data_IF_863968002086
#
_entry.id   IF_863968002086
#
_cell.length_a   1.000
_cell.length_b   1.000
_cell.length_c   1.000
_cell.angle_alpha   90.00
_cell.angle_beta   90.00
_cell.angle_gamma   90.00
#
_symmetry.space_group_name_H-M   'P 1'
#
loop_
_entity.id
_entity.type
_entity.pdbx_description
1 polymer ?
#
# COMPACT_ATOMS: atom_id res chain seq x y z
N UNK A 1 -16.16 20.11 39.95
CA UNK A 1 -17.27 19.27 39.29
C UNK A 1 -18.45 18.53 39.83
N UNK A 2 -19.50 19.47 39.46
CA UNK A 2 -21.09 19.00 39.31
C UNK A 2 -21.09 17.39 38.65
N UNK A 3 -21.58 16.42 39.74
CA UNK A 3 -22.45 15.13 38.79
C UNK A 3 -23.76 15.01 39.17
N UNK A 4 -24.48 14.63 38.20
CA UNK A 4 -26.13 14.51 38.71
C UNK A 4 -26.30 13.44 39.38
N UNK A 5 -27.03 12.56 40.32
CA UNK A 5 -27.04 11.19 40.33
C UNK A 5 -28.63 11.03 39.41
N UNK A 6 -29.33 11.91 39.57
CA UNK A 6 -30.67 11.53 38.75
C UNK A 6 -30.76 12.23 37.81
N UNK A 7 -31.37 11.79 36.74
CA UNK A 7 -31.71 11.77 35.26
C UNK A 7 -32.37 11.14 34.34
N UNK A 8 -33.22 11.73 33.54
CA UNK A 8 -34.20 10.98 32.41
C UNK A 8 -33.19 10.25 31.14
N UNK A 9 -33.11 9.05 30.85
CA UNK A 9 -32.25 8.73 29.53
C UNK A 9 -33.17 9.64 28.36
N UNK A 10 -34.29 9.58 28.19
CA UNK A 10 -35.76 10.06 27.14
C UNK A 10 -35.35 11.95 26.65
N UNK A 11 -35.05 12.30 28.10
CA UNK A 11 -35.09 13.75 28.13
C UNK A 11 -33.30 14.07 27.41
N UNK A 12 -32.37 13.16 27.89
CA UNK A 12 -31.02 13.40 27.03
C UNK A 12 -31.17 12.80 25.37
N UNK A 13 -31.61 11.86 25.42
CA UNK A 13 -32.07 11.34 23.98
C UNK A 13 -32.48 12.47 23.16
N UNK A 14 -33.62 12.89 23.62
CA UNK A 14 -34.37 14.35 22.84
C UNK A 14 -33.62 15.60 23.21
N UNK A 15 -32.88 15.54 23.61
CA UNK A 15 -31.84 16.96 23.65
C UNK A 15 -30.63 16.83 22.53
N UNK A 16 -30.86 15.45 22.43
CA UNK A 16 -29.33 15.05 21.31
C UNK A 16 -30.21 14.85 20.02
N UNK A 17 -31.42 14.81 19.77
CA UNK A 17 -32.64 14.96 19.02
C UNK A 17 -32.17 16.58 18.57
N UNK A 18 -32.42 17.40 18.95
CA UNK A 18 -32.89 18.75 18.75
C UNK A 18 -31.45 19.52 18.24
N UNK A 19 -30.03 19.09 18.78
CA UNK A 19 -28.88 19.36 18.59
C UNK A 19 -29.06 18.74 16.92
N UNK A 20 -29.54 17.90 16.27
CA UNK A 20 -29.20 17.40 15.09
C UNK A 20 -30.38 19.01 14.27
N UNK A 21 -31.69 19.24 14.61
CA UNK A 21 -32.70 19.91 14.27
C UNK A 21 -31.92 21.42 14.27
N UNK A 22 -31.24 21.49 14.73
CA UNK A 22 -30.63 23.32 14.98
C UNK A 22 -29.50 23.30 13.76
N UNK A 23 -29.44 22.64 13.38
CA UNK A 23 -28.24 22.52 12.32
C UNK A 23 -28.59 22.78 10.89
N UNK A 24 -28.08 24.18 10.18
CA UNK A 24 -28.55 24.70 9.17
C UNK A 24 -28.06 24.00 7.96
N UNK A 25 -26.88 23.58 8.23
CA UNK A 25 -26.06 22.46 7.36
C UNK A 25 -27.02 20.99 6.76
N UNK A 26 -27.13 20.78 5.33
CA UNK A 26 -27.49 19.45 4.87
C UNK A 26 -26.41 18.29 5.55
N UNK A 27 -27.15 17.29 6.60
CA UNK A 27 -26.44 16.33 7.04
C UNK A 27 -26.66 14.76 5.98
N UNK A 28 -25.61 14.26 5.77
CA UNK A 28 -25.38 12.70 5.65
C UNK A 28 -25.73 11.74 6.21
N UNK A 29 -25.23 12.21 7.46
CA UNK A 29 -25.07 11.13 8.32
C UNK A 29 -25.45 11.59 9.97
N UNK A 30 -26.52 11.03 10.96
CA UNK A 30 -26.73 11.83 12.11
C UNK A 30 -26.27 10.42 13.42
N UNK A 31 -25.22 10.91 13.77
CA UNK A 31 -24.56 9.83 15.42
C UNK A 31 -24.62 10.08 16.27
N UNK A 32 -25.16 9.74 17.03
CA UNK A 32 -25.13 9.65 18.99
C UNK A 32 -24.34 8.39 19.16
N UNK A 33 -22.87 9.09 19.78
CA UNK A 33 -22.09 8.07 20.33
C UNK A 33 -22.19 8.71 21.60
N UNK A 34 -22.61 7.32 22.71
CA UNK A 34 -22.97 6.58 23.88
C UNK A 34 -21.68 6.64 24.59
N UNK A 35 -21.23 7.08 26.01
CA UNK A 35 -19.66 6.61 26.62
C UNK A 35 -20.75 6.63 28.40
N UNK A 36 -20.76 5.53 28.70
CA UNK A 36 -21.10 4.80 29.95
C UNK A 36 -20.79 3.20 30.25
N UNK A 37 -20.71 3.62 31.60
CA UNK A 37 -20.12 2.42 32.89
C UNK A 37 -21.59 1.74 33.09
N UNK A 38 -22.73 2.18 32.94
CA UNK A 38 -23.92 1.85 33.81
C UNK A 38 -24.98 0.77 32.71
N UNK A 39 -24.60 -0.09 33.10
CA UNK A 39 -25.75 -0.73 32.61
C UNK A 39 -27.37 -1.15 32.40
N UNK A 40 -27.86 -0.52 33.69
CA UNK A 40 -29.14 -0.58 33.52
C UNK A 40 -29.41 0.63 34.58
N UNK A 41 -29.49 2.03 33.69
CA UNK A 41 -29.56 3.66 34.22
C UNK A 41 -30.87 3.51 34.97
N UNK A 42 -31.90 2.66 34.55
CA UNK A 42 -33.38 3.02 34.83
C UNK A 42 -33.84 1.59 35.86
N UNK A 43 -32.87 0.64 36.53
CA UNK A 43 -33.55 -0.30 37.06
C UNK A 43 -34.72 -0.09 37.64
N UNK A 44 -34.89 0.84 38.74
CA UNK A 44 -35.91 1.56 39.43
C UNK A 44 -36.93 2.12 38.94
N UNK A 45 -36.81 2.68 37.95
CA UNK A 45 -37.92 3.22 37.24
C UNK A 45 -38.51 2.99 35.85
N UNK A 46 -39.04 1.94 35.86
CA UNK A 46 -40.17 1.48 34.81
C UNK A 46 -40.21 2.05 33.87
N UNK A 47 -41.04 3.09 34.28
CA UNK A 47 -41.46 4.30 33.52
C UNK A 47 -40.44 5.32 32.40
N UNK A 48 -39.65 5.48 33.24
CA UNK A 48 -37.88 5.92 32.51
C UNK A 48 -37.69 4.96 31.52
N UNK A 49 -37.52 4.06 31.95
CA UNK A 49 -37.18 2.80 31.03
C UNK A 49 -37.79 2.57 29.95
N UNK A 50 -39.16 2.81 29.72
CA UNK A 50 -39.90 2.66 28.55
C UNK A 50 -39.94 3.44 27.54
N UNK A 51 -39.96 5.25 28.34
CA UNK A 51 -39.89 5.91 27.84
C UNK A 51 -38.58 6.58 27.03
N UNK A 52 -37.53 6.00 27.48
CA UNK A 52 -36.56 5.96 26.91
C UNK A 52 -36.10 5.05 25.93
N UNK A 53 -36.82 3.59 25.65
CA UNK A 53 -36.54 2.59 24.65
C UNK A 53 -37.47 3.53 23.40
N UNK A 54 -39.08 4.03 23.59
CA UNK A 54 -39.80 5.13 22.66
C UNK A 54 -38.90 5.90 22.11
N UNK A 55 -38.32 7.17 22.69
CA UNK A 55 -37.03 7.95 22.30
C UNK A 55 -36.44 7.45 21.25
N UNK A 56 -35.61 6.38 21.55
CA UNK A 56 -34.47 5.53 20.85
C UNK A 56 -34.99 5.20 19.48
N UNK A 57 -36.44 4.61 19.50
CA UNK A 57 -37.03 3.87 18.43
C UNK A 57 -37.57 5.13 17.25
N UNK A 58 -37.80 6.36 18.13
CA UNK A 58 -38.02 7.64 17.22
C UNK A 58 -36.85 8.03 17.01
N UNK A 59 -36.21 8.25 17.59
CA UNK A 59 -34.86 8.52 16.91
C UNK A 59 -34.28 7.56 15.93
N UNK A 60 -34.28 6.49 15.53
CA UNK A 60 -33.99 5.35 14.43
C UNK A 60 -34.89 6.05 13.22
N UNK A 61 -36.32 6.03 13.46
CA UNK A 61 -37.22 6.52 12.12
C UNK A 61 -36.92 7.68 11.69
N UNK A 62 -36.45 8.57 12.65
CA UNK A 62 -35.41 9.52 12.01
C UNK A 62 -34.23 10.51 11.49
N UNK A 63 -33.87 8.26 11.37
CA UNK A 63 -32.31 8.51 10.89
C UNK A 63 -31.06 8.72 11.75
N UNK A 64 -31.28 8.38 12.96
CA UNK A 64 -30.46 9.19 14.00
C UNK A 64 -30.29 7.65 14.68
N UNK A 65 -28.55 6.98 14.50
CA UNK A 65 -28.31 6.01 14.78
C UNK A 65 -27.49 6.34 16.07
N UNK A 66 -27.69 5.26 16.77
CA UNK A 66 -27.32 5.39 18.53
C UNK A 66 -26.01 4.24 18.41
N UNK A 67 -24.87 4.45 18.65
CA UNK A 67 -23.61 3.75 19.22
C UNK A 67 -22.92 3.77 20.49
N UNK A 68 -23.20 2.42 21.43
CA UNK A 68 -22.94 2.23 22.65
C UNK A 68 -21.26 2.15 22.32
N UNK A 69 -20.74 3.21 23.13
CA UNK A 69 -19.11 2.66 24.00
C UNK A 69 -19.35 2.58 25.15
N UNK A 70 -19.54 1.28 25.83
CA UNK A 70 -19.78 0.81 26.75
C UNK A 70 -18.40 0.78 27.19
N UNK A 71 -17.85 1.06 28.97
CA UNK A 71 -16.93 1.26 29.72
C UNK A 71 -16.80 -0.06 30.78
N UNK A 72 -15.83 -0.16 31.04
CA UNK A 72 -15.40 -1.16 32.15
C UNK A 72 -16.44 -1.36 33.15
N UNK A 73 -17.23 -2.50 34.16
CA UNK A 73 -17.95 -2.20 35.23
C UNK A 73 -17.40 -3.26 36.01
N UNK A 74 -17.32 -3.24 37.32
CA UNK A 74 -17.02 -4.03 37.94
C UNK A 74 -18.20 -5.18 37.87
N UNK A 75 -18.11 -6.70 37.98
CA UNK A 75 -19.02 -7.51 37.48
C UNK A 75 -19.47 -7.77 36.04
N UNK A 76 -18.68 -7.01 35.15
CA UNK A 76 -18.97 -7.38 33.57
C UNK A 76 -20.40 -6.01 33.20
N UNK A 77 -20.60 -5.85 31.62
CA UNK A 77 -21.54 -5.00 31.41
C UNK A 77 -22.29 -5.92 31.05
N UNK A 78 -23.54 -5.62 31.19
CA UNK A 78 -25.16 -6.92 30.55
C UNK A 78 -25.69 -5.39 29.78
N UNK A 79 -25.34 -5.37 28.16
CA UNK A 79 -26.38 -5.37 27.01
C UNK A 79 -27.85 -5.57 27.24
N UNK A 80 -27.88 -6.77 27.48
CA UNK A 80 -29.47 -7.50 27.93
C UNK A 80 -30.14 -6.72 28.24
N UNK A 81 -29.67 -6.13 29.21
CA UNK A 81 -30.60 -5.66 30.35
C UNK A 81 -31.23 -4.16 29.92
N UNK A 82 -30.80 -3.38 29.58
CA UNK A 82 -31.05 -2.35 28.86
C UNK A 82 -30.82 -1.40 27.63
N UNK A 83 -29.52 -1.68 27.33
CA UNK A 83 -29.50 -0.96 25.79
C UNK A 83 -29.38 -2.16 24.45
N UNK A 84 -29.92 -3.14 24.50
CA UNK A 84 -30.15 -4.15 23.63
C UNK A 84 -31.88 -3.40 22.42
N UNK A 85 -32.52 -3.05 23.68
CA UNK A 85 -33.83 -2.31 22.77
C UNK A 85 -33.41 -1.01 23.08
N UNK A 86 -32.15 -0.08 22.27
CA UNK A 86 -31.84 0.84 22.23
C UNK A 86 -30.72 1.49 21.57
N UNK A 87 -29.84 0.11 21.38
CA UNK A 87 -28.78 0.61 19.93
C UNK A 87 -29.51 0.47 18.56
N UNK A 88 -28.97 1.03 17.50
CA UNK A 88 -29.39 0.82 15.73
C UNK A 88 -28.78 -0.26 15.98
N UNK A 89 -29.51 -1.32 15.74
CA UNK A 89 -29.06 -2.88 14.78
C UNK A 89 -29.07 -1.97 13.41
N UNK A 90 -28.09 -2.44 12.58
CA UNK A 90 -28.66 -2.24 11.36
C UNK A 90 -29.15 -3.78 10.94
N UNK A 91 -30.03 -4.05 9.95
CA UNK A 91 -31.44 -5.35 9.57
C UNK A 91 -30.86 -6.17 9.14
N UNK A 92 -29.66 -6.17 8.74
CA UNK A 92 -28.65 -7.75 8.62
C UNK A 92 -27.82 -8.10 9.97
N UNK A 93 -28.12 -9.06 10.12
CA UNK A 93 -27.96 -10.06 11.12
C UNK A 93 -26.57 -9.96 11.57
N UNK A 94 -25.52 -10.18 10.28
CA UNK A 94 -24.40 -10.09 10.03
C UNK A 94 -23.49 -8.96 10.12
N UNK A 95 -24.34 -7.48 9.98
CA UNK A 95 -23.61 -6.43 10.52
C UNK A 95 -23.21 -5.75 11.84
N UNK A 96 -22.76 -6.78 12.80
CA UNK A 96 -22.43 -6.76 14.08
C UNK A 96 -21.22 -5.94 14.92
N UNK A 97 -20.36 -5.70 13.48
CA UNK A 97 -19.33 -4.85 13.20
C UNK A 97 -20.01 -3.83 12.67
N UNK A 98 -20.10 -2.75 13.25
CA UNK A 98 -20.46 -1.37 12.40
C UNK A 98 -19.69 -0.38 11.86
N UNK A 99 -18.88 -0.49 10.60
CA UNK A 99 -18.22 0.56 9.69
C UNK A 99 -19.69 0.35 8.57
N UNK A 100 -20.38 1.74 8.56
CA UNK A 100 -21.12 2.19 7.38
C UNK A 100 -19.98 2.09 5.92
N UNK A 101 -19.52 1.32 5.24
CA UNK A 101 -18.97 1.22 3.81
C UNK A 101 -19.46 2.07 2.84
N UNK A 102 -18.92 2.97 2.21
CA UNK A 102 -19.36 4.20 1.64
C UNK A 102 -19.20 3.91 0.12
N UNK A 103 -20.35 3.71 -0.97
CA UNK A 103 -20.08 3.54 -2.19
C UNK A 103 -18.80 3.90 -3.26
N UNK A 104 -17.80 4.04 -2.65
CA UNK A 104 -16.75 4.25 -3.11
C UNK A 104 -15.61 2.97 -2.66
N UNK A 105 -15.54 2.24 -3.98
CA UNK A 105 -14.04 1.32 -3.63
C UNK A 105 -13.37 1.78 -2.69
N UNK A 106 -13.19 0.38 -1.70
CA UNK A 106 -12.58 1.27 -0.63
C UNK A 106 -11.20 1.32 -0.58
N UNK A 107 -10.55 2.38 -0.32
CA UNK A 107 -9.28 2.35 -0.17
C UNK A 107 -8.85 2.41 1.13
N UNK A 108 -9.07 1.18 1.67
CA UNK A 108 -8.43 1.22 3.17
C UNK A 108 -7.52 1.27 3.30
N UNK A 109 -6.19 1.30 2.37
CA UNK A 109 -5.05 1.75 2.73
C UNK A 109 -4.76 3.17 2.04
N UNK A 110 -5.74 3.73 1.52
CA UNK A 110 -5.37 4.94 1.16
C UNK A 110 -5.80 6.23 1.08
N UNK A 111 -5.78 6.13 2.48
CA UNK A 111 -5.48 7.75 2.61
C UNK A 111 -3.78 7.68 3.27
N UNK A 112 -2.76 7.93 2.66
CA UNK A 112 -1.00 8.50 2.62
C UNK A 112 -1.86 9.83 3.53
N UNK A 113 -1.81 9.86 4.46
CA UNK A 113 -2.30 11.42 4.93
C UNK A 113 -1.30 12.26 4.16
N UNK A 114 -1.63 12.98 3.64
CA UNK A 114 -0.85 14.19 3.20
C UNK A 114 -0.93 15.58 3.94
N UNK A 115 -0.12 15.82 4.15
CA UNK A 115 -0.13 17.50 4.34
C UNK A 115 -0.91 18.48 3.75
N UNK A 116 -1.87 19.33 4.44
CA UNK A 116 -3.48 20.34 4.28
C UNK A 116 -2.40 21.49 2.95
N UNK A 117 -2.89 21.34 2.10
CA UNK A 117 -2.69 22.65 1.18
C UNK A 117 -2.80 23.95 1.52
N UNK A 118 -1.53 25.07 1.61
CA UNK A 118 -2.57 25.88 2.17
C UNK A 118 -3.69 26.81 1.52
N UNK A 119 -4.14 27.49 2.20
CA UNK A 119 -5.47 28.40 1.60
C UNK A 119 -4.64 29.31 1.50
N UNK A 120 -5.11 30.57 0.17
CA UNK A 120 -4.93 32.07 0.14
C UNK A 120 -5.59 32.66 0.97
N UNK A 121 -5.52 33.67 1.71
CA UNK A 121 -5.93 34.50 2.44
C UNK A 121 -5.95 35.85 2.05
N UNK A 122 -6.83 36.72 2.56
CA UNK A 122 -6.67 38.16 2.30
C UNK A 122 -6.18 38.61 3.65
N UNK A 123 -5.12 39.52 3.71
CA UNK A 123 -4.44 40.22 4.50
C UNK A 123 -5.05 40.36 5.52
N UNK A 124 -5.93 41.44 5.40
CA UNK A 124 -6.43 42.42 6.38
C UNK A 124 -7.79 41.96 7.21
N UNK A 125 -8.35 41.15 6.52
CA UNK A 125 -9.33 40.37 7.13
C UNK A 125 -9.46 38.31 7.25
N UNK A 126 -8.51 37.84 7.05
CA UNK A 126 -8.40 36.25 7.14
C UNK A 126 -9.33 35.71 6.25
N UNK A 127 -9.74 35.95 5.26
CA UNK A 127 -10.71 35.86 4.53
C UNK A 127 -10.41 34.74 3.42
N UNK A 128 -10.95 33.63 3.11
CA UNK A 128 -10.54 32.79 2.13
C UNK A 128 -10.61 33.53 0.60
N UNK A 129 -9.92 33.15 0.30
CA UNK A 129 -9.52 34.03 -1.68
C UNK A 129 -9.77 32.74 -2.76
N UNK A 130 -11.32 33.20 -3.61
CA UNK A 130 -11.15 32.26 -4.63
C UNK A 130 -10.40 32.06 -5.70
N UNK A 131 -9.35 31.60 -6.12
CA UNK A 131 -8.81 31.51 -7.24
C UNK A 131 -9.01 31.78 -8.89
N UNK A 132 -9.43 32.09 -9.62
CA UNK A 132 -9.74 31.85 -10.84
C UNK A 132 -8.71 32.00 -12.31
N UNK A 133 -8.40 30.46 -12.56
CA UNK A 133 -7.41 31.05 -13.92
C UNK A 133 -8.20 30.93 -14.84
N UNK A 134 -7.45 31.33 -15.99
CA UNK A 134 -7.55 32.11 -17.18
C UNK A 134 -6.71 31.57 -18.41
N UNK A 135 -6.68 31.57 -19.11
CA UNK A 135 -5.76 31.42 -20.45
C UNK A 135 -5.84 32.32 -21.67
N UNK A 136 -4.66 32.83 -21.86
CA UNK A 136 -5.08 34.41 -23.09
C UNK A 136 -4.38 34.03 -24.05
N UNK A 137 -4.46 34.26 -24.90
CA UNK A 137 -3.44 34.70 -26.46
C UNK A 137 -2.32 35.45 -26.20
N UNK A 138 -1.48 35.59 -26.39
CA UNK A 138 -0.40 37.02 -25.83
C UNK A 138 -0.39 37.45 -26.96
N UNK A 139 -1.13 37.04 -28.56
CA UNK A 139 -1.07 38.49 -29.26
C UNK A 139 -2.22 39.07 -29.30
N UNK A 140 -3.28 38.53 -28.93
CA UNK A 140 -4.72 39.59 -29.07
C UNK A 140 -4.76 39.51 -27.66
N UNK A 141 -4.49 39.07 -26.26
CA UNK A 141 -5.36 39.15 -25.14
C UNK A 141 -6.30 38.86 -24.81
N UNK A 142 -7.09 38.04 -26.25
CA UNK A 142 -8.45 37.12 -25.90
C UNK A 142 -8.31 36.08 -25.17
N UNK A 143 -9.32 36.05 -24.54
CA UNK A 143 -9.46 34.44 -23.55
C UNK A 143 -9.55 33.27 -24.44
N UNK A 144 -8.56 32.32 -24.31
CA UNK A 144 -9.01 31.03 -24.88
C UNK A 144 -9.83 29.79 -24.36
N UNK A 145 -10.83 29.30 -25.66
CA UNK A 145 -11.79 28.58 -25.34
C UNK A 145 -11.17 26.77 -25.07
N UNK A 146 -11.26 26.45 -24.51
CA UNK A 146 -10.97 24.68 -24.94
C UNK A 146 -10.63 24.35 -26.49
N UNK A 147 -11.55 24.95 -27.45
CA UNK A 147 -11.80 25.11 -29.04
C UNK A 147 -10.45 25.46 -29.63
N UNK A 148 -9.95 26.79 -29.16
CA UNK A 148 -8.93 27.33 -29.33
C UNK A 148 -7.60 26.88 -29.22
N UNK A 149 -7.61 25.92 -28.80
CA UNK A 149 -6.19 25.21 -28.15
C UNK A 149 -5.91 23.50 -28.95
N UNK A 150 -4.92 23.35 -29.54
CA UNK A 150 -4.45 22.41 -29.79
C UNK A 150 -3.32 21.65 -28.70
N UNK A 151 -2.95 20.18 -28.69
CA UNK A 151 -1.49 19.63 -28.05
C UNK A 151 -0.91 19.46 -28.81
N UNK A 152 0.39 19.60 -28.32
CA UNK A 152 1.58 19.45 -29.30
C UNK A 152 2.49 18.11 -28.48
N UNK A 153 3.17 17.46 -29.29
CA UNK A 153 4.33 17.43 -28.85
C UNK A 153 5.54 16.72 -29.90
N UNK A 154 6.30 16.76 -29.61
CA UNK A 154 7.78 16.80 -30.44
C UNK A 154 8.39 15.89 -30.40
N UNK A 155 8.87 15.24 -31.51
CA UNK A 155 10.10 13.91 -31.98
C UNK A 155 11.26 14.22 -32.64
N UNK A 156 12.09 15.05 -32.42
CA UNK A 156 13.31 14.85 -33.54
C UNK A 156 12.85 16.09 -34.39
N UNK A 157 12.06 16.27 -35.77
CA UNK A 157 12.21 17.63 -36.04
C UNK A 157 10.66 17.49 -36.42
N UNK A 158 9.44 16.81 -36.34
CA UNK A 158 8.54 16.63 -36.58
C UNK A 158 7.79 17.03 -35.51
N UNK A 159 6.54 17.99 -35.40
CA UNK A 159 5.65 18.20 -34.72
C UNK A 159 4.10 17.19 -34.62
N UNK A 160 4.10 16.66 -33.78
CA UNK A 160 2.52 16.07 -33.86
C UNK A 160 1.56 16.79 -33.15
N UNK A 161 0.45 16.93 -33.68
CA UNK A 161 -0.84 17.97 -33.26
C UNK A 161 -1.96 17.46 -33.13
N UNK A 162 -2.64 17.06 -31.71
CA UNK A 162 -3.86 16.26 -31.24
C UNK A 162 -4.57 17.40 -30.77
N UNK A 163 -5.69 16.98 -30.90
CA UNK A 163 -6.96 17.64 -30.66
C UNK A 163 -7.35 17.13 -29.17
N UNK A 164 -7.64 17.37 -28.19
CA UNK A 164 -7.57 17.24 -26.94
C UNK A 164 -9.10 15.75 -26.97
N UNK A 165 -10.24 15.59 -27.42
CA UNK A 165 -10.26 14.16 -27.84
C UNK A 165 -9.64 13.43 -28.43
N UNK A 166 -8.56 13.42 -29.57
CA UNK A 166 -8.16 12.07 -29.89
C UNK A 166 -7.44 12.26 -28.51
N UNK A 167 -6.75 12.96 -28.20
CA UNK A 167 -5.73 12.32 -26.62
C UNK A 167 -6.52 11.63 -25.38
N UNK A 168 -7.79 11.56 -25.51
CA UNK A 168 -8.68 11.01 -24.85
C UNK A 168 -9.06 9.38 -25.08
N UNK A 169 -9.27 9.71 -26.53
CA UNK A 169 -9.61 8.42 -26.99
C UNK A 169 -8.45 7.65 -27.32
N UNK A 170 -7.59 8.17 -27.72
CA UNK A 170 -5.98 7.34 -27.48
C UNK A 170 -5.88 6.37 -26.17
N UNK A 171 -6.23 7.05 -24.90
CA UNK A 171 -6.51 6.22 -23.55
C UNK A 171 -7.97 5.24 -23.33
N UNK A 172 -8.84 4.87 -24.37
CA UNK A 172 -10.05 4.42 -24.27
C UNK A 172 -9.43 2.72 -24.59
N UNK A 173 -9.57 2.18 -23.89
CA UNK A 173 -9.81 0.53 -24.09
C UNK A 173 -11.24 -0.41 -23.92
N UNK A 174 -11.75 -0.06 -22.12
CA UNK A 174 -12.65 -0.74 -22.19
C UNK A 174 -13.34 0.40 -21.62
N UNK A 175 -14.85 -0.17 -21.39
CA UNK A 175 -15.61 0.52 -19.95
C UNK A 175 -15.45 0.01 -18.80
N UNK A 176 -15.77 1.52 -17.96
CA UNK A 176 -15.61 1.37 -16.53
C UNK A 176 -15.62 -0.05 -15.85
N UNK A 177 -14.75 -0.78 -14.88
CA UNK A 177 -15.19 -2.16 -14.14
C UNK A 177 -14.17 -2.94 -14.03
N UNK A 178 -14.70 -4.51 -13.76
CA UNK A 178 -13.86 -5.46 -13.08
C UNK A 178 -14.83 -6.65 -14.41
N UNK A 179 -13.54 -6.96 -14.86
CA UNK A 179 -13.77 -7.97 -16.40
C UNK A 179 -13.00 -8.96 -15.84
N UNK A 180 -13.81 -10.15 -15.28
CA UNK A 180 -12.72 -11.63 -14.97
C UNK A 180 -12.19 -12.15 -16.14
N UNK A 181 -11.40 -12.77 -15.61
CA UNK A 181 -9.98 -13.26 -17.03
C UNK A 181 -10.10 -14.32 -16.63
N UNK A 182 -9.72 -14.86 -15.03
CA UNK A 182 -8.93 -16.36 -15.01
C UNK A 182 -9.01 -16.44 -13.65
N UNK A 183 -8.84 -17.59 -13.37
CA UNK A 183 -8.72 -17.99 -11.96
C UNK A 183 -6.94 -18.48 -11.88
N UNK A 184 -5.95 -17.72 -10.77
CA UNK A 184 -4.67 -18.87 -10.82
C UNK A 184 -4.61 -18.53 -9.56
N UNK A 185 -3.43 -19.97 -9.47
CA UNK A 185 -3.12 -20.07 -7.54
C UNK A 185 -2.34 -19.00 -6.91
N UNK A 186 -3.07 -18.97 -5.74
CA UNK A 186 -2.27 -17.50 -5.09
C UNK A 186 -0.73 -17.84 -4.73
N UNK A 187 -0.39 -18.98 -4.91
CA UNK A 187 1.38 -19.08 -4.99
C UNK A 187 2.04 -18.09 -5.79
N UNK A 188 1.23 -17.96 -7.37
CA UNK A 188 1.70 -17.24 -8.80
C UNK A 188 2.05 -15.54 -8.36
N UNK A 189 1.40 -15.41 -7.10
CA UNK A 189 1.43 -13.90 -6.40
C UNK A 189 2.99 -14.04 -5.91
N UNK A 190 3.35 -13.09 -6.57
CA UNK A 190 4.78 -12.44 -5.61
C UNK A 190 4.78 -11.45 -5.07
N UNK A 191 5.16 -11.54 -3.55
CA UNK A 191 4.67 -10.53 -2.74
C UNK A 191 5.91 -9.35 -3.42
N UNK A 192 6.94 -9.47 -3.90
CA UNK A 192 7.66 -8.29 -4.47
C UNK A 192 7.25 -7.66 -5.36
N UNK A 193 6.14 -7.82 -6.05
CA UNK A 193 5.64 -7.43 -7.78
C UNK A 193 4.61 -6.24 -6.66
N UNK A 194 4.94 -6.18 -5.72
CA UNK A 194 3.91 -4.56 -5.31
C UNK A 194 4.15 -3.33 -6.22
N UNK A 195 3.24 -2.98 -7.13
CA UNK A 195 3.35 -1.63 -7.42
C UNK A 195 2.39 -0.34 -6.71
N UNK A 196 1.56 -0.15 -6.20
CA UNK A 196 0.98 0.38 -5.84
C UNK A 196 -0.51 -0.27 -4.18
N UNK A 197 -0.59 0.71 -3.80
CA UNK A 197 -1.88 -0.05 -2.67
C UNK A 197 -2.69 -0.48 -3.49
N UNK A 198 -3.13 -1.44 -2.48
CA UNK A 198 -4.27 -2.51 -2.63
C UNK A 198 -5.69 -1.38 -2.07
N UNK A 199 -6.67 -1.61 -3.28
CA UNK A 199 -7.49 -1.77 -3.02
C UNK A 199 -8.39 -2.85 -2.00
N UNK A 200 -9.99 -2.83 -1.82
CA UNK A 200 -10.79 -3.44 -1.11
C UNK A 200 -12.05 -3.70 -1.92
N UNK A 201 -12.70 -4.82 -2.48
CA UNK A 201 -13.69 -4.62 -3.30
C UNK A 201 -14.76 -5.78 -2.18
N UNK A 202 -15.83 -4.97 -2.12
CA UNK A 202 -16.73 -5.29 -1.13
C UNK A 202 -18.57 -5.31 -2.16
N UNK A 203 -19.23 -6.18 -2.08
CA UNK A 203 -20.53 -6.24 -2.68
C UNK A 203 -21.21 -5.18 -2.41
N UNK A 204 -21.68 -4.17 -3.39
CA UNK A 204 -22.69 -3.14 -3.52
C UNK A 204 -24.54 -3.93 -3.87
N UNK A 205 -24.77 -4.18 -2.84
CA UNK A 205 -26.53 -5.06 -3.06
C UNK A 205 -27.39 -3.84 -4.03
N UNK A 206 -27.21 -2.46 -3.34
CA UNK A 206 -28.28 -1.37 -3.82
C UNK A 206 -28.32 -1.58 -5.01
N UNK A 207 -27.22 -1.57 -5.87
CA UNK A 207 -27.10 -1.25 -7.37
C UNK A 207 -27.52 -2.65 -8.29
N UNK A 208 -27.24 -3.67 -7.87
CA UNK A 208 -27.55 -4.86 -8.32
C UNK A 208 -28.02 -6.00 -7.48
N UNK A 209 -29.10 -6.60 -7.05
CA UNK A 209 -30.07 -7.33 -6.34
C UNK A 209 -29.03 -8.85 -6.67
N UNK A 210 -28.78 -9.83 -5.55
CA UNK A 210 -28.43 -10.95 -5.83
C UNK A 210 -26.48 -10.90 -5.54
N UNK A 211 -25.60 -9.40 -5.74
CA UNK A 211 -24.61 -9.59 -5.71
C UNK A 211 -23.78 -10.11 -4.74
N UNK A 212 -24.33 -9.68 -3.38
CA UNK A 212 -24.07 -10.38 -1.91
C UNK A 212 -23.80 -11.61 -1.70
N UNK A 213 -25.00 -12.38 -2.92
CA UNK A 213 -24.64 -13.82 -2.87
C UNK A 213 -23.85 -14.55 -3.59
N UNK A 214 -23.57 -14.41 -4.62
CA UNK A 214 -22.72 -14.26 -5.94
C UNK A 214 -20.67 -13.96 -5.17
N UNK A 215 -21.04 -13.11 -4.66
CA UNK A 215 -19.81 -12.40 -4.60
C UNK A 215 -19.31 -13.45 -2.72
N UNK A 216 -20.23 -13.92 -2.13
CA UNK A 216 -20.13 -14.66 -1.03
C UNK A 216 -19.57 -15.67 -1.34
N UNK A 217 -20.49 -16.46 -2.48
CA UNK A 217 -20.01 -17.86 -3.00
C UNK A 217 -18.60 -18.07 -3.66
N UNK A 218 -18.41 -16.61 -4.16
CA UNK A 218 -17.12 -16.35 -4.81
C UNK A 218 -16.14 -16.42 -3.90
N UNK A 219 -15.84 -15.70 -2.82
CA UNK A 219 -14.81 -15.20 -1.71
C UNK A 219 -14.96 -17.13 -0.97
N UNK A 220 -15.63 -17.56 -0.65
CA UNK A 220 -15.49 -18.80 -0.07
C UNK A 220 -15.28 -19.87 -1.34
N UNK A 221 -15.61 -20.08 -2.20
CA UNK A 221 -14.67 -20.96 -3.00
C UNK A 221 -13.04 -20.30 -3.39
N UNK A 222 -12.71 -19.00 -3.65
CA UNK A 222 -11.69 -18.70 -3.74
C UNK A 222 -10.51 -19.14 -2.55
N UNK A 223 -11.51 -18.39 -1.30
CA UNK A 223 -10.47 -19.00 -0.14
C UNK A 223 -10.37 -20.84 -0.13
N UNK A 224 -11.56 -21.34 -0.55
CA UNK A 224 -11.47 -23.22 -0.57
C UNK A 224 -9.98 -24.03 -1.60
N UNK A 225 -10.20 -23.51 -2.73
CA UNK A 225 -9.60 -23.46 -3.31
C UNK A 225 -7.84 -22.62 -3.56
N UNK A 226 -7.69 -22.20 -2.58
CA UNK A 226 -6.40 -20.88 -2.21
C UNK A 226 -6.04 -20.41 -3.67
N UNK A 227 -6.83 -19.85 -4.39
CA UNK A 227 -6.98 -19.16 -6.07
C UNK A 227 -7.52 -17.71 -5.86
N UNK A 228 -6.82 -16.90 -6.68
CA UNK A 228 -6.76 -15.26 -7.13
C UNK A 228 -7.57 -15.20 -7.63
N UNK A 229 -8.63 -14.46 -8.21
CA UNK A 229 -9.35 -14.09 -9.42
C UNK A 229 -8.60 -13.28 -10.29
N UNK A 230 -7.84 -13.04 -11.28
CA UNK A 230 -7.39 -12.63 -12.10
C UNK A 230 -8.38 -11.68 -12.79
N UNK A 231 -8.36 -9.89 -13.04
CA UNK A 231 -9.23 -9.41 -13.47
C UNK A 231 -8.45 -8.47 -14.78
N UNK A 232 -9.13 -7.88 -15.32
CA UNK A 232 -8.59 -6.14 -16.04
C UNK A 232 -9.53 -5.30 -15.69
N UNK A 233 -9.06 -4.34 -14.95
CA UNK A 233 -9.69 -3.61 -14.11
C UNK A 233 -9.66 -1.56 -14.71
N UNK A 234 -10.29 -1.43 -15.16
CA UNK A 234 -10.41 0.20 -15.87
C UNK A 234 -11.38 1.16 -15.24
N UNK A 235 -10.43 2.19 -14.15
CA UNK A 235 -10.93 2.97 -12.83
C UNK A 235 -12.43 3.89 -13.72
N UNK A 236 -11.82 4.38 -14.62
CA UNK A 236 -13.00 5.30 -15.19
C UNK A 236 -12.83 5.20 -16.67
N UNK A 237 -13.38 5.99 -17.47
CA UNK A 237 -13.55 5.90 -19.04
C UNK A 237 -12.44 7.01 -19.19
N UNK A 238 -12.03 6.55 -20.61
CA UNK A 238 -10.33 7.51 -21.07
C UNK A 238 -9.36 6.80 -20.35
N UNK A 239 -9.33 5.65 -19.48
CA UNK A 239 -8.11 5.21 -18.69
C UNK A 239 -7.56 4.13 -18.98
N UNK A 240 -6.26 3.61 -19.10
CA UNK A 240 -6.04 2.20 -19.89
C UNK A 240 -6.23 1.57 -18.88
N UNK A 241 -6.42 -0.16 -19.03
CA UNK A 241 -6.54 -0.98 -18.15
C UNK A 241 -5.20 -1.52 -17.30
N UNK A 242 -5.86 -1.95 -16.17
CA UNK A 242 -4.70 -2.81 -15.53
C UNK A 242 -4.87 -4.56 -15.26
N UNK A 243 -3.72 -5.14 -15.21
CA UNK A 243 -4.24 -6.68 -14.66
C UNK A 243 -4.35 -6.63 -13.27
N UNK A 244 -5.01 -6.97 -12.72
CA UNK A 244 -5.33 -7.47 -10.99
C UNK A 244 -5.56 -8.35 -10.82
N UNK A 245 -4.96 -9.01 -9.34
CA UNK A 245 -5.36 -9.73 -8.45
C UNK A 245 -6.53 -9.84 -7.50
N UNK A 246 -7.77 -10.27 -7.51
CA UNK A 246 -8.36 -10.09 -6.45
C UNK A 246 -8.39 -11.37 -5.55
N UNK A 247 -7.32 -10.84 -4.51
CA UNK A 247 -6.67 -12.15 -3.89
C UNK A 247 -8.16 -12.02 -2.58
N UNK A 248 -8.50 -13.64 -2.66
CA UNK A 248 -9.61 -13.86 -1.34
C UNK A 248 -9.20 -13.37 0.12
N UNK A 249 -10.06 -12.43 1.16
CA UNK A 249 -9.87 -11.98 2.21
C UNK A 249 -10.56 -12.52 3.70
N UNK A 250 -10.48 -13.81 4.17
CA UNK A 250 -10.87 -13.64 5.18
C UNK A 250 -11.68 -12.19 6.87
N UNK A 251 -12.71 -12.62 6.90
CA UNK A 251 -12.62 -11.92 8.41
C UNK A 251 -11.98 -12.25 9.74
N UNK A 252 -11.46 -11.54 10.04
CA UNK A 252 -10.61 -11.58 11.34
C UNK A 252 -11.40 -10.52 12.36
N UNK A 253 -11.77 -11.27 13.71
CA UNK A 253 -12.07 -9.86 14.82
C UNK A 253 -11.04 -10.36 15.87
N UNK A 254 -10.93 -9.08 16.50
CA UNK A 254 -9.87 -9.44 17.87
C UNK A 254 -10.37 -9.63 18.56
N UNK A 255 -9.95 -9.79 20.06
CA UNK A 255 -10.11 -10.08 21.20
C UNK A 255 -11.20 -9.40 22.46
N UNK A 256 -11.14 -8.14 21.69
CA UNK A 256 -12.47 -7.11 21.26
C UNK A 256 -13.50 -6.84 20.81
N UNK A 257 -13.78 -7.68 19.58
CA UNK A 257 -14.66 -8.16 18.57
C UNK A 257 -14.48 -6.71 17.73
N UNK A 258 -13.63 -6.13 17.49
CA UNK A 258 -12.96 -5.13 16.52
C UNK A 258 -12.43 -6.45 15.36
N UNK A 259 -13.10 -5.33 14.40
CA UNK A 259 -12.93 -5.88 12.72
C UNK A 259 -11.70 -5.72 12.20
N UNK A 260 -10.64 -6.36 12.28
CA UNK A 260 -9.06 -5.98 11.94
C UNK A 260 -8.88 -6.44 10.81
N UNK A 261 -9.70 -7.47 10.03
CA UNK A 261 -9.65 -7.86 8.68
C UNK A 261 -10.88 -7.92 8.14
N UNK A 262 -11.36 -6.83 6.54
CA UNK A 262 -12.55 -7.21 6.58
C UNK A 262 -13.28 -8.29 5.77
N UNK A 263 -14.12 -9.01 5.72
CA UNK A 263 -14.48 -10.24 4.34
C UNK A 263 -14.56 -9.55 2.95
N UNK A 264 -13.72 -10.01 2.41
CA UNK A 264 -13.78 -9.47 0.82
C UNK A 264 -12.56 -9.87 0.23
N UNK A 265 -12.67 -8.83 -1.12
CA UNK A 265 -11.10 -9.55 -1.93
C UNK A 265 -10.22 -7.90 -1.68
N UNK A 266 -9.30 -8.42 -1.20
CA UNK A 266 -8.01 -7.41 -1.64
C UNK A 266 -7.55 -6.86 -3.32
N UNK A 267 -7.82 -6.24 -3.80
CA UNK A 267 -7.34 -5.83 -4.96
C UNK A 267 -6.30 -5.50 -5.28
N UNK A 268 -5.05 -6.72 -5.54
CA UNK A 268 -3.44 -6.22 -6.04
C UNK A 268 -3.23 -5.78 -7.51
N UNK A 269 -2.53 -4.75 -7.57
CA UNK A 269 -2.46 -4.26 -9.03
C UNK A 269 -0.83 -5.41 -9.29
N UNK A 270 -1.19 -5.77 -10.70
CA UNK A 270 -0.03 -6.95 -11.14
C UNK A 270 0.97 -5.87 -12.58
N UNK A 271 2.37 -5.91 -12.18
CA UNK A 271 3.20 -5.01 -12.50
C UNK A 271 3.24 -5.74 -14.44
N UNK A 272 3.38 -4.73 -15.32
CA UNK A 272 3.16 -4.98 -16.28
C UNK A 272 4.88 -5.51 -16.75
N UNK A 273 5.10 -5.41 -17.53
CA UNK A 273 6.60 -5.83 -18.35
C UNK A 273 7.68 -4.51 -18.33
N UNK A 274 7.22 -3.39 -18.75
CA UNK A 274 7.37 -1.87 -18.06
C UNK A 274 7.41 -1.80 -16.72
N UNK A 275 6.71 -1.87 -15.72
CA UNK A 275 7.32 -1.42 -14.51
C UNK A 275 8.12 -2.80 -13.77
N UNK A 276 9.01 -3.68 -14.50
CA UNK A 276 10.17 -4.46 -14.11
C UNK A 276 11.13 -3.93 -14.39
N UNK A 277 11.83 -3.62 -13.18
CA UNK A 277 13.52 -2.87 -13.34
C UNK A 277 14.42 -4.02 -13.57
N UNK A 278 15.04 -4.26 -14.33
CA UNK A 278 16.00 -5.65 -14.48
C UNK A 278 17.30 -4.14 -13.15
N UNK A 279 17.48 -5.79 -12.76
CA UNK A 279 18.60 -5.39 -10.97
C UNK A 279 19.74 -5.55 -11.99
N UNK A 280 21.44 -5.22 -11.80
CA UNK A 280 22.75 -5.95 -12.35
C UNK A 280 22.73 -6.98 -11.29
N UNK A 281 23.40 -8.03 -11.59
CA UNK A 281 23.04 -9.40 -10.73
C UNK A 281 24.73 -9.18 -10.52
N UNK A 282 25.04 -9.38 -9.50
CA UNK A 282 26.48 -9.21 -8.62
C UNK A 282 26.66 -10.86 -8.14
N UNK A 283 27.90 -11.21 -7.82
CA UNK A 283 28.34 -12.42 -7.67
C UNK A 283 27.31 -12.52 -6.34
N UNK A 284 27.16 -13.50 -6.41
CA UNK A 284 26.22 -14.45 -4.82
C UNK A 284 26.90 -15.08 -3.76
N UNK A 285 28.00 -13.66 -3.50
CA UNK A 285 28.58 -14.18 -1.95
C UNK A 285 27.41 -14.73 -0.77
N UNK A 286 27.73 -15.93 -0.27
CA UNK A 286 27.10 -16.28 0.52
C UNK A 286 27.65 -16.28 2.07
N UNK A 287 27.12 -15.79 3.50
CA UNK A 287 27.15 -15.99 4.58
C UNK A 287 27.42 -17.74 5.59
N UNK A 288 28.60 -17.88 5.85
CA UNK A 288 28.69 -19.15 7.18
C UNK A 288 27.27 -19.28 7.83
N UNK A 289 27.24 -20.70 8.23
CA UNK A 289 26.50 -21.05 9.00
C UNK A 289 26.46 -20.43 10.48
N UNK A 290 27.83 -20.38 10.91
CA UNK A 290 28.02 -19.43 11.88
C UNK A 290 27.64 -17.87 12.03
N UNK A 291 27.76 -17.25 11.06
CA UNK A 291 27.58 -15.90 10.52
C UNK A 291 25.92 -15.65 10.85
N UNK A 292 24.90 -16.63 10.19
CA UNK A 292 23.65 -16.43 10.20
C UNK A 292 23.18 -16.77 11.72
N UNK A 293 23.79 -17.86 12.16
CA UNK A 293 22.98 -18.36 13.46
C UNK A 293 23.47 -16.94 14.58
N UNK A 294 24.70 -16.37 14.49
CA UNK A 294 25.05 -15.36 15.18
C UNK A 294 23.91 -13.81 14.98
N UNK A 295 23.56 -13.67 13.41
CA UNK A 295 22.47 -13.03 12.80
C UNK A 295 21.38 -13.42 13.08
N UNK A 296 20.83 -14.52 13.52
CA UNK A 296 19.36 -15.17 14.47
C UNK A 296 19.42 -14.58 15.75
N UNK A 297 20.32 -14.50 16.25
CA UNK A 297 20.43 -14.24 17.54
C UNK A 297 20.03 -13.02 17.95
N UNK A 298 20.57 -12.24 17.22
CA UNK A 298 20.29 -10.69 17.28
C UNK A 298 18.92 -10.40 16.68
N UNK A 299 18.32 -11.37 15.34
CA UNK A 299 16.95 -11.00 15.49
C UNK A 299 16.08 -11.37 16.65
N UNK A 300 16.22 -12.13 17.11
CA UNK A 300 15.34 -12.69 18.42
C UNK A 300 15.93 -11.62 19.26
N UNK A 301 16.76 -11.11 19.44
CA UNK A 301 16.66 -9.94 20.60
C UNK A 301 15.87 -8.96 20.14
N UNK A 302 16.01 -8.55 19.06
CA UNK A 302 15.20 -6.64 18.83
C UNK A 302 13.83 -7.32 18.07
N UNK A 303 13.29 -8.94 18.53
CA UNK A 303 12.26 -9.07 17.70
C UNK A 303 10.99 -7.77 18.75
N UNK A 304 10.00 -7.27 18.23
CA UNK A 304 8.87 -6.54 18.33
C UNK A 304 7.50 -7.43 18.06
N UNK A 305 6.15 -7.21 18.13
CA UNK A 305 5.40 -7.21 17.66
C UNK A 305 4.74 -6.17 16.74
N UNK A 306 4.34 -5.86 15.57
CA UNK A 306 4.37 -4.98 14.96
C UNK A 306 2.85 -4.73 14.35
N UNK A 307 2.02 -3.53 14.51
CA UNK A 307 1.03 -3.30 13.80
C UNK A 307 0.81 -1.85 13.11
N UNK A 308 -0.24 -2.36 12.07
CA UNK A 308 -0.06 -0.64 10.85
C UNK A 308 -0.70 0.47 12.25
N UNK A 309 -0.96 0.45 13.48
CA UNK A 309 -1.07 1.78 14.15
C UNK A 309 -0.21 1.81 15.06
N UNK A 310 1.14 1.29 14.74
CA UNK A 310 1.98 1.29 16.14
C UNK A 310 2.84 2.76 15.58
N UNK A 311 2.91 3.49 14.58
CA UNK A 311 3.74 4.70 14.50
C UNK A 311 2.76 6.00 13.45
N UNK A 312 2.68 6.72 14.15
CA UNK A 312 2.65 8.13 13.52
C UNK A 312 3.63 9.23 13.01
N UNK A 313 2.90 10.14 11.95
CA UNK A 313 3.65 10.60 10.83
C UNK A 313 4.14 11.95 11.26
N UNK A 314 5.47 12.06 11.39
CA UNK A 314 5.85 12.88 12.69
C UNK A 314 5.89 14.22 12.02
N UNK A 315 6.01 14.27 10.47
CA UNK A 315 5.73 15.77 9.70
C UNK A 315 4.42 15.94 9.57
N UNK A 316 3.45 15.46 9.80
CA UNK A 316 1.86 15.61 10.35
C UNK A 316 2.05 16.01 11.31
N UNK A 317 2.42 15.28 12.46
CA UNK A 317 2.05 15.89 13.73
C UNK A 317 2.77 16.89 14.07
N UNK A 318 4.10 16.79 13.71
CA UNK A 318 4.77 18.89 13.94
C UNK A 318 3.80 19.68 13.35
N UNK A 319 3.15 19.65 12.13
CA UNK A 319 2.33 20.43 11.58
C UNK A 319 0.72 20.64 12.18
N UNK A 320 0.31 20.03 12.27
CA UNK A 320 -0.71 20.10 13.42
C UNK A 320 -0.92 21.02 14.69
N UNK A 321 0.47 19.90 15.30
CA UNK A 321 0.99 21.54 16.55
C UNK A 321 1.29 22.50 16.29
N UNK A 322 1.94 22.86 15.62
CA UNK A 322 2.53 24.40 14.91
C UNK A 322 1.14 24.81 14.96
N UNK A 323 -0.48 24.19 14.26
CA UNK A 323 -1.31 24.65 13.77
C UNK A 323 -1.72 25.40 14.90
N UNK A 324 -1.87 24.06 15.90
CA UNK A 324 -3.25 24.20 16.89
C UNK A 324 -2.24 25.35 18.22
N UNK A 325 -1.23 25.12 18.21
CA UNK A 325 -0.18 26.14 18.98
C UNK A 325 -0.57 27.67 18.48
N UNK A 326 -1.04 28.11 17.29
CA UNK A 326 -1.08 29.14 16.31
C UNK A 326 -2.58 29.55 16.75
N UNK A 327 -3.17 28.59 16.72
CA UNK A 327 -4.87 28.36 16.61
C UNK A 327 -5.21 29.26 18.28
N UNK A 328 -4.35 28.76 19.11
CA UNK A 328 -4.86 29.15 20.60
C UNK A 328 -3.70 30.23 21.15
N UNK A 329 -3.48 30.60 20.45
CA UNK A 329 -2.06 32.12 20.87
C UNK A 329 -0.69 31.57 21.67
N UNK A 330 -0.84 30.23 21.59
CA UNK A 330 0.28 29.77 22.82
C UNK A 330 1.83 30.44 22.13
N UNK A 331 2.79 30.55 23.22
CA UNK A 331 3.96 30.86 22.51
C UNK A 331 5.15 30.11 22.22
N UNK A 332 4.54 28.85 22.26
CA UNK A 332 5.48 27.61 21.86
C UNK A 332 4.78 26.31 21.18
N UNK A 333 4.84 25.60 20.40
CA UNK A 333 4.01 24.24 20.57
C UNK A 333 4.84 23.18 21.13
N UNK A 334 4.31 22.45 20.73
CA UNK A 334 4.37 21.10 21.52
C UNK A 334 5.46 20.20 20.88
N UNK A 335 6.56 19.47 21.69
CA UNK A 335 7.45 19.03 20.43
C UNK A 335 7.04 17.94 20.60
N UNK A 336 6.53 17.43 19.34
CA UNK A 336 6.79 15.73 18.75
C UNK A 336 7.66 15.14 18.90
N UNK A 337 7.64 13.67 19.55
CA UNK A 337 8.35 12.44 19.55
C UNK A 337 8.43 11.92 18.55
N UNK A 338 9.44 11.97 17.52
CA UNK A 338 9.34 10.72 16.77
C UNK A 338 9.65 9.18 17.12
N UNK A 339 8.57 8.64 16.37
CA UNK A 339 8.26 7.16 16.87
C UNK A 339 9.10 6.70 15.76
N UNK A 340 9.29 7.16 14.80
CA UNK A 340 9.68 6.24 13.59
C UNK A 340 11.43 6.07 13.55
N UNK A 341 12.23 7.07 14.75
CA UNK A 341 13.29 6.38 14.97
C UNK A 341 13.65 5.80 16.11
N UNK A 342 14.46 4.90 15.73
CA UNK A 342 14.77 3.52 16.75
C UNK A 342 15.31 4.07 17.88
N UNK A 343 14.96 3.16 18.98
CA UNK A 343 15.40 3.30 20.14
C UNK A 343 17.21 2.72 20.46
N UNK A 344 17.79 3.60 20.04
CA UNK A 344 19.23 2.79 20.08
C UNK A 344 19.74 2.68 20.90
N UNK A 345 19.83 3.77 22.16
CA UNK A 345 20.47 3.17 23.51
C UNK A 345 19.56 1.61 23.97
N UNK A 346 18.21 1.54 24.17
CA UNK A 346 17.59 0.22 24.30
C UNK A 346 17.99 -0.93 23.50
N UNK A 347 18.18 -0.54 22.26
CA UNK A 347 18.77 -1.86 21.23
C UNK A 347 19.97 -1.88 21.89
N UNK A 348 21.01 -1.28 21.92
CA UNK A 348 22.47 -1.34 22.27
C UNK A 348 22.42 -2.13 23.56
N UNK A 349 21.76 -1.78 24.89
CA UNK A 349 21.75 -2.47 25.84
C UNK A 349 21.18 -3.99 25.74
N UNK A 350 20.43 -3.94 24.86
CA UNK A 350 19.59 -5.84 24.70
C UNK A 350 20.46 -6.52 23.57
N UNK A 351 21.05 -5.80 22.75
CA UNK A 351 21.67 -6.40 22.36
C UNK A 351 23.25 -7.39 23.03
N UNK A 352 23.95 -6.08 23.96
CA UNK A 352 25.22 -6.43 24.42
C UNK A 352 26.55 -7.10 23.74
N UNK A 353 26.88 -8.04 23.67
CA UNK A 353 28.15 -8.16 23.23
C UNK A 353 27.82 -9.16 21.73
N UNK A 354 27.01 -9.15 21.56
CA UNK A 354 26.84 -9.96 20.17
C UNK A 354 26.93 -9.20 19.14
N UNK A 355 26.68 -7.70 19.19
CA UNK A 355 27.20 -6.87 17.64
C UNK A 355 28.65 -7.03 18.14
N UNK A 356 29.54 -7.19 19.02
CA UNK A 356 31.05 -7.08 18.94
C UNK A 356 31.29 -8.83 18.18
N UNK A 357 30.66 -9.54 18.65
CA UNK A 357 30.80 -10.82 18.14
C UNK A 357 30.70 -11.08 16.64
N UNK A 358 29.43 -10.72 16.10
CA UNK A 358 29.35 -10.69 14.87
C UNK A 358 30.07 -9.54 14.00
N UNK A 359 30.84 -8.44 14.50
CA UNK A 359 31.47 -7.90 13.67
C UNK A 359 32.52 -8.67 13.42
N UNK A 360 33.54 -9.19 14.11
CA UNK A 360 34.69 -9.89 14.38
C UNK A 360 34.31 -11.21 13.04
N UNK A 361 32.99 -11.69 13.42
CA UNK A 361 33.18 -12.75 12.31
C UNK A 361 32.71 -11.79 10.68
N UNK A 362 32.61 -11.15 10.29
CA UNK A 362 32.00 -10.12 9.34
C UNK A 362 33.10 -9.80 8.89
N UNK A 363 33.27 -8.67 9.73
CA UNK A 363 34.33 -7.13 9.18
C UNK A 363 35.75 -7.58 9.52
N UNK A 364 36.65 -7.53 8.18
CA UNK A 364 38.02 -7.80 8.14
C UNK A 364 38.72 -6.57 9.27
N UNK A 365 39.49 -6.73 10.41
CA UNK A 365 39.89 -6.07 11.13
C UNK A 365 40.43 -4.12 10.59
N UNK A 366 40.49 -4.28 9.13
CA UNK A 366 41.20 -3.32 8.39
C UNK A 366 39.75 -2.19 8.66
N UNK A 367 38.43 -3.24 7.85
CA UNK A 367 37.50 -2.43 7.08
C UNK A 367 36.85 -1.81 8.28
N UNK A 368 37.17 -0.34 7.24
CA UNK A 368 36.43 0.99 8.10
C UNK A 368 34.89 0.90 7.01
N UNK A 369 33.93 0.90 8.08
CA UNK A 369 32.29 1.08 7.44
C UNK A 369 32.40 2.22 6.53
N UNK A 370 32.57 3.63 6.88
CA UNK A 370 32.79 5.06 6.44
C UNK A 370 33.35 5.31 5.22
N UNK A 371 34.22 4.52 4.88
CA UNK A 371 35.02 4.76 3.35
C UNK A 371 34.13 5.22 2.46
N UNK A 372 33.70 6.43 1.94
CA UNK A 372 32.98 6.85 1.14
C UNK A 372 34.20 6.83 0.19
N UNK A 373 33.79 5.86 -0.93
CA UNK A 373 33.85 5.74 -2.13
C UNK A 373 34.20 6.54 -2.78
N UNK A 374 34.77 7.26 -3.27
CA UNK A 374 35.05 9.00 -3.87
C UNK A 374 35.36 8.19 -5.33
N UNK A 375 34.24 8.00 -6.55
CA UNK A 375 33.90 7.47 -7.85
C UNK A 375 35.03 7.83 -8.34
N UNK A 376 36.03 7.71 -8.31
CA UNK A 376 37.43 7.76 -9.28
C UNK A 376 36.55 8.41 -10.94
N UNK A 377 36.73 9.37 -11.38
CA UNK A 377 36.33 10.62 -12.84
C UNK A 377 37.49 9.00 -13.64
N UNK A 378 36.36 8.69 -14.61
CA UNK A 378 36.85 8.21 -15.71
C UNK A 378 37.40 9.18 -16.20
N UNK A 379 38.51 9.20 -16.36
CA UNK A 379 39.66 10.33 -17.44
C UNK A 379 39.36 9.55 -19.06
N UNK A 380 38.88 10.29 -19.85
CA UNK A 380 38.30 10.18 -21.25
C UNK A 380 40.09 10.44 -21.71
N UNK A 381 40.45 9.24 -22.79
CA UNK A 381 41.81 9.70 -23.38
C UNK A 381 41.74 8.51 -24.15
N UNK A 382 41.95 8.74 -25.28
CA UNK A 382 42.59 8.17 -26.16
C UNK A 382 42.52 6.55 -27.14
N UNK A 383 41.96 7.03 -28.49
CA UNK A 383 42.11 6.06 -29.76
C UNK A 383 43.02 5.36 -29.89
N UNK A 384 43.40 4.04 -29.85
CA UNK A 384 44.53 3.10 -30.27
C UNK A 384 44.39 1.67 -30.37
N UNK A 385 44.05 1.38 -31.92
CA UNK A 385 43.89 -0.03 -32.49
C UNK A 385 45.07 -0.89 -31.74
N UNK A 386 44.16 -1.77 -30.69
CA UNK A 386 44.62 -2.87 -30.12
C UNK A 386 44.29 -3.90 -30.68
N UNK A 387 43.75 -5.14 -31.45
CA UNK A 387 42.90 -5.94 -31.90
C UNK A 387 42.57 -6.80 -30.40
N UNK A 388 41.27 -6.88 -29.94
CA UNK A 388 40.05 -7.26 -28.72
C UNK A 388 41.15 -8.95 -28.85
N UNK A 389 41.87 -9.33 -27.97
CA UNK A 389 42.21 -11.21 -27.69
C UNK A 389 40.79 -10.99 -26.89
N UNK A 390 40.19 -12.02 -27.74
CA UNK A 390 39.09 -12.82 -27.20
C UNK A 390 39.41 -13.82 -26.04
N UNK A 391 39.60 -13.61 -25.18
CA UNK A 391 39.94 -14.87 -24.19
C UNK A 391 38.54 -15.46 -23.76
N UNK A 392 37.88 -16.84 -23.81
CA UNK A 392 36.74 -17.45 -23.47
C UNK A 392 37.09 -18.02 -22.37
N UNK A 393 36.29 -18.32 -21.09
CA UNK A 393 36.16 -18.68 -20.03
C UNK A 393 35.59 -20.14 -20.15
N UNK A 394 36.38 -21.25 -19.57
CA UNK A 394 36.40 -22.23 -19.71
C UNK A 394 34.78 -22.92 -19.56
N UNK A 395 33.99 -22.21 -18.79
CA UNK A 395 32.31 -21.80 -18.83
C UNK A 395 31.78 -21.61 -20.11
N UNK A 396 32.33 -20.64 -20.79
CA UNK A 396 31.48 -20.39 -22.33
C UNK A 396 31.90 -21.57 -23.16
N UNK A 397 33.12 -21.72 -23.12
CA UNK A 397 33.61 -22.99 -24.05
C UNK A 397 32.35 -24.28 -23.71
N UNK A 398 32.50 -24.91 -22.37
CA UNK A 398 31.65 -26.02 -22.51
C UNK A 398 30.08 -25.37 -22.50
N UNK A 399 29.60 -24.36 -22.10
CA UNK A 399 28.50 -24.06 -22.46
C UNK A 399 28.01 -24.12 -24.55
N UNK A 400 28.92 -23.80 -25.25
CA UNK A 400 28.73 -23.90 -26.35
C UNK A 400 29.26 -25.43 -27.03
N UNK A 401 30.32 -26.24 -26.17
CA UNK A 401 29.83 -27.70 -26.32
C UNK A 401 28.94 -28.44 -26.21
N UNK A 402 28.42 -28.27 -25.00
CA UNK A 402 26.84 -28.52 -24.99
C UNK A 402 25.64 -28.28 -25.73
N UNK A 403 26.00 -26.85 -26.03
CA UNK A 403 24.66 -26.50 -27.12
C UNK A 403 24.92 -26.92 -28.87
N UNK A 404 25.77 -27.94 -28.93
CA UNK A 404 26.37 -27.74 -30.57
C UNK A 404 26.59 -26.77 -30.57
N UNK A 405 27.36 -25.53 -30.94
CA UNK A 405 27.28 -24.43 -31.09
C UNK A 405 28.76 -24.29 -31.48
N UNK A 406 29.84 -25.01 -31.39
CA UNK A 406 31.03 -24.87 -31.86
C UNK A 406 31.53 -24.48 -33.40
N UNK A 407 30.40 -24.95 -34.28
CA UNK A 407 30.42 -24.79 -35.64
C UNK A 407 30.27 -23.36 -35.96
N UNK A 408 29.93 -22.85 -34.99
CA UNK A 408 29.67 -21.01 -35.12
C UNK A 408 31.28 -20.44 -35.00
N UNK A 409 32.48 -21.09 -34.14
CA UNK A 409 33.09 -20.09 -34.22
C UNK A 409 34.18 -20.00 -35.31
N UNK A 410 35.01 -18.91 -35.45
CA UNK A 410 36.02 -19.14 -36.63
C UNK A 410 37.33 -19.79 -35.98
N UNK A 411 37.99 -20.66 -37.43
CA UNK A 411 39.03 -21.20 -36.99
C UNK A 411 40.07 -20.75 -36.22
N UNK A 412 40.40 -19.50 -36.01
CA UNK A 412 41.50 -18.42 -35.13
C UNK A 412 40.77 -18.77 -34.14
N UNK A 413 40.11 -19.06 -33.28
CA UNK A 413 39.08 -18.85 -32.56
C UNK A 413 39.84 -20.08 -31.57
N UNK A 414 39.17 -21.30 -32.44
CA UNK A 414 39.18 -22.77 -32.03
C UNK A 414 40.81 -22.87 -31.80
N UNK A 415 41.66 -22.26 -32.68
CA UNK A 415 43.08 -22.68 -32.67
C UNK A 415 43.39 -21.82 -31.17
N UNK A 416 43.41 -20.77 -30.80
CA UNK A 416 43.69 -20.11 -28.99
C UNK A 416 42.81 -20.80 -28.74
N UNK A 417 41.39 -21.82 -28.48
CA UNK A 417 41.25 -22.39 -27.39
C UNK A 417 41.73 -23.57 -27.62
N UNK A 418 42.37 -24.30 -28.48
CA UNK A 418 43.27 -25.68 -27.88
C UNK A 418 44.39 -25.17 -27.45
N UNK A 419 44.88 -24.06 -28.03
CA UNK A 419 46.52 -23.67 -27.38
C UNK A 419 46.16 -23.43 -25.80
N UNK A 420 45.22 -22.75 -25.18
CA UNK A 420 44.80 -22.79 -23.88
C UNK A 420 44.87 -23.80 -23.34
N UNK A 421 44.10 -24.63 -23.97
CA UNK A 421 44.11 -26.03 -23.37
C UNK A 421 45.55 -27.48 -23.35
N UNK A 422 46.48 -26.47 -23.91
CA UNK A 422 47.36 -27.62 -24.22
C UNK A 422 47.50 -28.48 -25.32
N UNK A 423 46.05 -28.94 -26.04
CA UNK A 423 46.04 -29.76 -27.02
C UNK A 423 46.55 -29.63 -28.40
N UNK A 424 47.06 -30.82 -28.74
CA UNK A 424 47.03 -31.12 -29.90
C UNK A 424 46.26 -31.17 -31.34
N UNK A 425 46.19 -30.18 -31.82
CA UNK A 425 45.22 -29.99 -32.92
C UNK A 425 45.58 -29.85 -34.49
N UNK A 426 45.16 -30.32 -34.92
CA UNK A 426 45.25 -30.23 -36.83
C UNK A 426 45.26 -29.31 -37.48
N UNK A 427 44.73 -28.91 -38.92
CA UNK A 427 44.49 -27.64 -39.67
C UNK A 427 43.37 -27.49 -39.99
N UNK A 428 42.69 -28.60 -39.95
CA UNK A 428 41.02 -28.47 -40.64
C UNK A 428 39.92 -27.75 -39.32
N UNK A 429 39.17 -27.31 -39.38
CA UNK A 429 38.07 -26.98 -38.35
C UNK A 429 37.20 -27.91 -37.84
N UNK A 430 37.09 -28.91 -38.63
CA UNK A 430 36.01 -30.21 -38.31
C UNK A 430 37.20 -30.71 -37.09
N UNK A 431 38.29 -31.07 -37.21
CA UNK A 431 39.43 -31.88 -36.17
C UNK A 431 39.30 -31.01 -34.84
N UNK A 432 39.61 -29.71 -34.95
CA UNK A 432 39.48 -28.24 -33.67
C UNK A 432 38.34 -28.69 -32.91
N UNK A 433 37.29 -28.67 -33.56
CA UNK A 433 36.24 -28.98 -33.05
C UNK A 433 35.82 -30.06 -32.04
N UNK A 434 35.79 -31.79 -32.97
CA UNK A 434 36.47 -32.83 -32.43
C UNK A 434 36.92 -33.07 -30.95
N UNK A 435 38.64 -31.98 -31.13
CA UNK A 435 39.27 -32.40 -30.17
C UNK A 435 39.18 -31.60 -28.83
N UNK A 436 38.17 -30.23 -28.91
CA UNK A 436 37.43 -29.64 -27.98
C UNK A 436 36.38 -30.06 -27.59
N UNK A 437 35.80 -30.77 -28.40
CA UNK A 437 34.40 -31.36 -27.95
C UNK A 437 34.91 -32.89 -26.75
N UNK A 438 35.83 -33.40 -27.27
CA UNK A 438 36.35 -34.68 -26.45
C UNK A 438 36.91 -34.66 -25.09
N UNK A 439 37.81 -33.03 -25.17
CA UNK A 439 38.51 -32.71 -23.85
C UNK A 439 37.20 -32.60 -22.84
N UNK A 440 36.05 -31.82 -23.36
CA UNK A 440 34.73 -31.18 -22.06
C UNK A 440 34.09 -32.07 -22.34
N UNK A 441 34.13 -33.08 -22.92
CA UNK A 441 33.18 -34.30 -23.07
C UNK A 441 33.98 -35.53 -22.38
N UNK A 442 34.91 -35.31 -21.88
CA UNK A 442 35.56 -36.13 -21.09
C UNK A 442 36.21 -35.87 -19.60
N UNK A 443 35.71 -34.45 -19.12
CA UNK A 443 35.62 -33.63 -17.85
C UNK A 443 34.64 -33.06 -17.19
#
# INVERSE_FOLDING_TARGET
MGHGSDYSFSEVLWVCANLFSDVQVKMSHKRIMLFTNEDDPHRNGSVKASRARTEASDLHDTGIFLELMHLKKPGGFDISLFYRGIISVAEDEDLRVHLEVSSKLEDLMRKKAFKSSAIRLYRETNEPVKVKTRIFSINTGSLLLPNDTKRSQIYGNRQILLEKEEIEGLKWFDEPGLILFSFKPLIMLIKHHYLWSSMFVYPEETLVNGSSTLFSALLSKCLEKEVVAVCRYTPRKNTPPYFVALVPQEEELDDLKIQVTPPGFQLFYLPYADDKLKVPITEKVKASPEQVDKMKAIIQKLRFKYRSDDFENPVLQQHFRNLEALALDLTKPEQVVDLTSPKVEEMDKRLGSLVGEFKELVYPPDYTPDRNITKRKQDDEGSGNKRSKVEFSEEELKAHVSKGMLGKLTVPVLKEACRVYRLKSGMKKQELMEVLTQHFQEA
#
